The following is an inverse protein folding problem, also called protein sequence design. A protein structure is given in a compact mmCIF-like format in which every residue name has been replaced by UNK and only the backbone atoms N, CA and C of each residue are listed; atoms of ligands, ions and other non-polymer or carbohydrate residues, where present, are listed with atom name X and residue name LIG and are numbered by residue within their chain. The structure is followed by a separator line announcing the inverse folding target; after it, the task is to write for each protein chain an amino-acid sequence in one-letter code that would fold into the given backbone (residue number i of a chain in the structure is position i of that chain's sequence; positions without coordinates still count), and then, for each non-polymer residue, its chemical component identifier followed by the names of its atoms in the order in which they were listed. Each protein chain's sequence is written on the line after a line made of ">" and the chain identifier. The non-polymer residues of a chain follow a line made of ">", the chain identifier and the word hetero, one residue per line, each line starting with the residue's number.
data_IF_082159360816
#
_entry.id   IF_082159360816
#
_cell.length_a   1.000
_cell.length_b   1.000
_cell.length_c   1.000
_cell.angle_alpha   90.00
_cell.angle_beta   90.00
_cell.angle_gamma   90.00
#
_symmetry.space_group_name_H-M   'P 1'
#
loop_
_entity.id
_entity.type
_entity.pdbx_description
1 polymer ?
#
# COMPACT_ATOMS: atom_id res chain seq x y z
N UNK A 1 12.75 2.32 -15.58
CA UNK A 1 13.08 1.97 -14.02
C UNK A 1 12.00 0.98 -13.78
N UNK A 2 12.53 -0.12 -13.38
CA UNK A 2 11.95 -0.78 -11.66
C UNK A 2 12.09 -0.18 -10.30
N UNK A 3 10.76 -0.22 -9.76
CA UNK A 3 11.08 0.38 -8.40
C UNK A 3 11.14 -0.84 -7.41
N UNK A 4 12.50 -0.90 -6.45
CA UNK A 4 12.64 -1.52 -5.62
C UNK A 4 11.85 -1.63 -4.45
N UNK A 5 11.88 -2.30 -3.87
CA UNK A 5 11.32 -2.25 -1.97
C UNK A 5 12.20 -0.64 -0.79
N UNK A 6 13.26 -0.29 -1.46
CA UNK A 6 14.22 0.37 -0.60
C UNK A 6 13.63 1.67 -1.18
N UNK A 7 13.50 1.72 -2.72
CA UNK A 7 13.32 3.03 -3.34
C UNK A 7 11.83 3.32 -2.93
N UNK A 8 10.93 2.34 -2.67
CA UNK A 8 9.70 3.06 -2.55
C UNK A 8 9.41 3.12 -1.30
N UNK A 9 9.72 2.52 0.09
CA UNK A 9 9.95 3.17 1.27
C UNK A 9 11.02 4.48 1.28
N UNK A 10 12.25 4.55 0.35
CA UNK A 10 12.63 5.80 0.74
C UNK A 10 11.89 6.88 0.29
N UNK A 11 11.37 7.03 -1.26
CA UNK A 11 10.57 8.37 -2.00
C UNK A 11 9.00 8.44 -1.49
N UNK A 12 8.72 7.17 -0.99
CA UNK A 12 7.14 7.80 0.13
C UNK A 12 7.48 8.36 1.50
N UNK A 13 8.52 8.03 2.06
CA UNK A 13 8.95 8.54 3.60
C UNK A 13 9.41 10.41 2.95
N UNK A 14 10.21 10.52 2.33
CA UNK A 14 11.10 11.89 1.71
C UNK A 14 9.58 12.58 1.33
N UNK A 15 8.73 11.95 0.81
CA UNK A 15 7.97 12.54 0.59
C UNK A 15 6.72 13.03 1.50
N UNK A 16 6.20 11.84 2.40
CA UNK A 16 5.51 12.64 3.41
C UNK A 16 6.07 13.39 4.17
N UNK A 17 7.16 13.14 4.79
CA UNK A 17 7.72 14.16 5.30
C UNK A 17 8.04 16.11 5.15
N UNK A 18 8.17 15.75 3.88
CA UNK A 18 8.61 17.15 2.74
C UNK A 18 7.06 17.88 2.42
N UNK A 19 5.85 17.09 3.10
CA UNK A 19 4.64 17.46 2.49
C UNK A 19 4.29 18.36 4.24
N UNK A 20 4.74 18.07 5.30
CA UNK A 20 4.39 17.75 6.65
C UNK A 20 3.67 16.89 7.37
N UNK A 21 2.90 15.64 6.70
CA UNK A 21 2.44 14.89 7.32
C UNK A 21 3.27 14.01 8.74
N UNK A 22 4.32 14.34 8.98
CA UNK A 22 5.15 13.92 9.90
C UNK A 22 5.42 15.01 11.39
N UNK A 23 4.87 16.09 10.89
CA UNK A 23 5.22 17.35 11.74
C UNK A 23 4.35 17.53 13.15
N UNK A 24 3.19 16.53 13.17
CA UNK A 24 2.45 16.19 14.23
C UNK A 24 2.97 15.32 15.23
N UNK A 25 3.39 15.60 16.33
CA UNK A 25 3.91 14.67 17.36
C UNK A 25 2.60 13.46 17.77
N UNK A 26 1.14 14.08 17.47
CA UNK A 26 0.63 13.21 18.33
C UNK A 26 -0.09 11.98 16.78
N UNK A 27 0.45 12.06 15.91
CA UNK A 27 0.08 11.03 14.73
C UNK A 27 0.55 9.74 15.26
N UNK A 28 -0.27 8.93 15.13
CA UNK A 28 -0.20 7.46 15.77
C UNK A 28 -0.18 6.55 14.76
N UNK A 29 -0.14 4.96 15.34
CA UNK A 29 0.45 4.07 14.50
C UNK A 29 -1.45 3.32 14.57
N UNK A 30 -1.94 3.91 15.01
CA UNK A 30 -3.84 2.99 14.75
C UNK A 30 -4.28 4.11 13.85
N UNK A 31 -3.93 5.60 13.76
CA UNK A 31 -4.77 6.10 12.64
C UNK A 31 -4.30 6.36 11.17
N UNK A 32 -2.46 5.39 11.14
CA UNK A 32 -1.52 5.17 9.96
C UNK A 32 -2.17 4.02 9.47
N UNK A 33 -2.67 3.05 10.40
CA UNK A 33 -3.48 1.77 10.01
C UNK A 33 -4.77 1.71 9.39
N UNK A 34 -5.34 2.92 10.05
CA UNK A 34 -6.54 3.31 9.30
C UNK A 34 -6.79 3.95 7.88
N UNK A 35 -5.83 4.86 7.64
CA UNK A 35 -5.37 4.99 6.63
C UNK A 35 -4.81 4.41 5.50
N UNK A 36 -4.19 3.33 5.71
CA UNK A 36 -4.06 1.71 5.19
C UNK A 36 -5.33 1.19 4.64
N UNK A 37 -6.26 0.84 5.74
CA UNK A 37 -7.55 0.70 5.15
C UNK A 37 -8.45 1.72 4.61
N UNK A 38 -8.20 2.64 4.38
CA UNK A 38 -9.33 3.48 3.64
C UNK A 38 -8.50 3.17 1.80
N UNK A 39 -7.23 3.24 1.80
CA UNK A 39 -6.79 2.91 0.21
C UNK A 39 -7.39 1.68 -0.03
N UNK A 40 -7.21 0.69 0.62
CA UNK A 40 -7.99 -0.80 0.00
C UNK A 40 -9.62 -0.72 0.41
N UNK A 41 -10.15 0.48 0.72
CA UNK A 41 -11.63 0.81 0.40
C UNK A 41 -11.84 1.56 -0.94
N UNK A 42 -10.69 2.29 -1.42
CA UNK A 42 -10.93 2.90 -2.75
C UNK A 42 -10.72 2.06 -4.03
N UNK A 43 -10.12 1.16 -3.41
CA UNK A 43 -9.93 0.07 -4.39
C UNK A 43 -11.39 -0.51 -4.59
N UNK A 44 -11.86 -1.05 -3.84
CA UNK A 44 -13.54 -1.50 -3.93
C UNK A 44 -14.30 -0.60 -4.49
N UNK A 45 -13.76 0.55 -4.14
CA UNK A 45 -15.20 1.48 -5.14
C UNK A 45 -14.77 1.53 -6.23
N UNK A 46 -13.42 1.36 -6.62
CA UNK A 46 -13.00 1.86 -8.22
C UNK A 46 -13.57 0.19 -8.60
N UNK A 47 -13.50 -0.41 -7.83
CA UNK A 47 -14.28 -2.06 -8.85
C UNK A 47 -15.42 -2.12 -8.79
N UNK A 48 -16.07 -1.51 -8.16
CA UNK A 48 -17.83 -1.37 -7.54
C UNK A 48 -18.05 -0.46 -9.12
N UNK A 49 -17.15 0.89 -9.14
CA UNK A 49 -17.38 1.33 -10.71
C UNK A 49 -17.29 1.13 -11.87
N UNK A 50 -16.29 0.32 -12.36
CA UNK A 50 -15.37 -0.27 -13.33
C UNK A 50 -15.99 -2.16 -13.92
N UNK A 51 -15.76 -2.59 -12.54
CA UNK A 51 -16.42 -3.98 -12.61
C UNK A 51 -15.25 -5.00 -12.73
N UNK A 52 -15.17 -6.08 -12.95
CA UNK A 52 -13.93 -7.17 -12.68
C UNK A 52 -13.05 -6.66 -14.26
N UNK A 53 -13.94 -6.61 -15.40
CA UNK A 53 -13.12 -6.90 -16.62
C UNK A 53 -12.24 -5.34 -16.74
N UNK A 54 -12.67 -4.32 -16.15
CA UNK A 54 -12.12 -2.77 -16.24
C UNK A 54 -10.75 -3.07 -14.90
N UNK A 55 -10.33 -3.48 -14.23
CA UNK A 55 -9.53 -3.62 -13.22
C UNK A 55 -8.11 -2.65 -13.67
N UNK A 56 -8.02 -2.91 -14.51
CA UNK A 56 -6.67 -2.54 -15.51
C UNK A 56 -7.05 -0.97 -15.60
N UNK A 57 -7.97 -0.62 -15.87
CA UNK A 57 -8.58 0.92 -16.14
C UNK A 57 -8.22 1.90 -15.03
N UNK A 58 -7.24 3.13 -15.62
CA UNK A 58 -6.97 3.94 -14.67
C UNK A 58 -7.55 5.28 -15.57
N UNK A 59 -8.13 6.44 -14.57
CA UNK A 59 -8.83 7.51 -15.40
C UNK A 59 -8.27 9.11 -14.02
N UNK A 60 -8.29 9.95 -14.77
CA UNK A 60 -8.32 11.55 -13.73
C UNK A 60 -9.10 11.85 -12.97
N UNK A 61 -9.23 11.87 -12.11
CA UNK A 61 -10.58 12.50 -11.01
C UNK A 61 -10.50 14.16 -11.71
N UNK A 62 -11.79 14.71 -11.47
CA UNK A 62 -12.09 16.09 -11.44
C UNK A 62 -11.06 17.00 -11.12
N UNK A 63 -10.03 16.71 -9.98
CA UNK A 63 -8.82 17.30 -9.88
C UNK A 63 -7.54 16.99 -10.17
N UNK A 64 -7.83 16.01 -11.33
CA UNK A 64 -6.71 15.53 -11.81
C UNK A 64 -5.42 14.31 -10.99
N UNK A 65 -6.42 13.68 -9.93
CA UNK A 65 -6.01 12.83 -9.53
C UNK A 65 -6.04 11.27 -10.18
N UNK A 66 -4.60 10.46 -10.34
CA UNK A 66 -4.82 9.55 -10.98
C UNK A 66 -6.00 8.44 -10.03
N UNK A 67 -6.77 8.01 -10.38
CA UNK A 67 -7.56 6.89 -9.66
C UNK A 67 -8.14 5.82 -10.77
N UNK A 68 -8.18 4.78 -9.65
CA UNK A 68 -8.95 3.39 -10.18
C UNK A 68 -7.97 1.98 -9.17
N UNK A 69 -8.46 1.02 -9.84
CA UNK A 69 -7.93 -0.37 -8.82
C UNK A 69 -6.60 -0.42 -8.47
N UNK A 70 -6.34 -0.39 -9.45
CA UNK A 70 -4.63 -0.76 -9.72
C UNK A 70 -3.79 0.43 -9.14
N UNK A 71 -4.35 1.41 -9.20
CA UNK A 71 -3.38 2.83 -8.35
C UNK A 71 -3.77 2.99 -7.09
N UNK A 72 -5.07 2.36 -6.40
CA UNK A 72 -5.40 2.30 -4.95
C UNK A 72 -4.72 1.29 -4.24
N UNK A 73 -4.45 0.42 -4.83
CA UNK A 73 -3.56 -1.04 -4.57
C UNK A 73 -2.11 -0.21 -4.48
N UNK A 74 -1.59 0.57 -5.18
CA UNK A 74 -0.23 1.52 -5.53
C UNK A 74 -0.54 2.28 -4.21
N UNK A 75 -1.60 3.22 -3.76
CA UNK A 75 -1.47 3.61 -2.85
C UNK A 75 -1.47 2.87 -1.29
N UNK A 76 -1.47 2.07 -1.28
CA UNK A 76 -1.80 1.21 0.16
C UNK A 76 -0.03 0.28 -0.10
N UNK A 77 0.78 0.42 -0.80
CA UNK A 77 2.18 0.39 -0.88
C UNK A 77 2.57 1.30 -0.20
N UNK A 78 2.13 2.64 -0.68
CA UNK A 78 3.09 3.66 -0.63
C UNK A 78 3.04 4.09 0.68
N UNK A 79 1.72 3.77 1.48
CA UNK A 79 1.20 4.15 2.74
C UNK A 79 1.87 3.37 3.75
N UNK A 80 2.13 1.61 3.30
CA UNK A 80 2.80 0.54 4.46
C UNK A 80 4.24 1.17 4.18
N UNK A 81 4.78 1.48 2.64
CA UNK A 81 6.13 2.08 3.06
C UNK A 81 7.20 3.17 3.47
N UNK A 82 5.98 4.61 3.49
CA UNK A 82 6.00 5.40 4.48
C UNK A 82 5.72 5.34 6.01
N UNK A 83 4.94 4.16 6.34
CA UNK A 83 5.21 3.86 7.62
C UNK A 83 6.52 3.27 7.73
N UNK A 84 6.64 2.37 7.07
CA UNK A 84 8.44 1.23 7.12
C UNK A 84 9.30 2.13 7.58
N UNK A 85 9.23 3.51 6.50
CA UNK A 85 10.21 4.64 6.76
C UNK A 85 10.39 5.72 7.87
N UNK A 86 9.35 5.88 8.47
CA UNK A 86 9.26 6.72 9.36
C UNK A 86 9.40 5.78 10.40
N UNK A 87 9.27 4.66 10.63
CA UNK A 87 9.68 3.96 12.11
C UNK A 87 10.90 3.08 11.93
N UNK A 88 11.36 3.02 10.17
CA UNK A 88 12.89 2.38 10.33
C UNK A 88 13.23 1.29 10.18
N UNK A 89 11.84 0.42 9.69
CA UNK A 89 11.63 -0.79 10.06
C UNK A 89 11.89 -1.39 8.22
N UNK A 90 12.71 -3.21 8.54
CA UNK A 90 12.92 -3.74 7.53
C UNK A 90 11.77 -4.19 6.85
N UNK A 91 11.04 -4.03 5.86
CA UNK A 91 10.62 -4.60 5.19
C UNK A 91 10.65 -5.12 4.01
N UNK A 92 11.73 -5.31 2.96
CA UNK A 92 12.05 -6.55 2.34
C UNK A 92 12.96 -7.48 3.08
N UNK A 93 13.87 -7.61 4.30
CA UNK A 93 13.75 -8.62 4.89
C UNK A 93 12.53 -9.27 5.03
N UNK A 94 11.53 -8.87 6.14
CA UNK A 94 10.30 -9.04 6.28
C UNK A 94 9.35 -9.90 5.21
N UNK A 95 9.41 -9.24 3.90
CA UNK A 95 9.10 -9.87 2.45
C UNK A 95 9.98 -11.04 2.33
N UNK A 96 11.01 -11.36 1.90
CA UNK A 96 11.92 -12.26 1.86
C UNK A 96 11.89 -13.37 2.79
N UNK A 97 11.79 -13.52 3.82
CA UNK A 97 11.42 -14.29 5.08
C UNK A 97 10.20 -14.82 4.78
N UNK A 98 9.07 -14.06 5.22
CA UNK A 98 7.58 -14.46 4.69
C UNK A 98 7.64 -15.06 3.19
N UNK A 99 8.00 -14.73 2.67
CA UNK A 99 7.76 -15.44 1.08
C UNK A 99 8.27 -16.72 1.13
N UNK A 100 9.44 -16.98 1.75
CA UNK A 100 10.25 -18.22 1.93
C UNK A 100 9.25 -19.02 2.44
N UNK A 101 9.41 -18.61 3.83
CA UNK A 101 7.96 -19.61 4.74
C UNK A 101 7.24 -20.06 4.05
N UNK A 102 6.15 -19.34 2.87
CA UNK A 102 5.25 -19.14 2.19
C UNK A 102 5.13 -20.41 1.28
N UNK A 103 6.14 -20.40 0.40
CA UNK A 103 6.57 -20.83 -0.55
C UNK A 103 6.77 -23.42 0.44
N UNK A 104 7.58 -22.88 1.29
CA UNK A 104 7.42 -24.49 1.91
C UNK A 104 6.06 -24.73 2.78
N UNK A 105 4.79 -24.06 2.49
CA UNK A 105 3.50 -24.28 3.20
C UNK A 105 2.60 -25.56 2.54
N UNK A 106 2.33 -26.14 3.14
CA UNK A 106 1.71 -27.30 2.02
C UNK A 106 0.26 -26.33 1.78
N UNK A 107 -0.09 -27.27 0.41
CA UNK A 107 -1.28 -26.92 -0.26
C UNK A 107 -2.40 -26.45 0.61
N UNK A 108 -3.55 -25.09 0.11
CA UNK A 108 -4.40 -24.34 1.38
C UNK A 108 -4.19 -24.83 2.94
N UNK A 109 -3.01 -24.90 3.12
CA UNK A 109 -2.44 -24.50 4.70
C UNK A 109 -3.54 -23.51 5.65
N UNK A 110 -4.40 -24.12 6.38
CA UNK A 110 -5.44 -23.28 7.09
C UNK A 110 -7.09 -23.09 6.26
N UNK A 111 -6.88 -23.19 5.56
CA UNK A 111 -8.75 -23.68 4.42
C UNK A 111 -9.38 -22.89 4.85
N UNK A 112 -8.62 -21.31 4.80
CA UNK A 112 -9.56 -20.45 4.66
C UNK A 112 -10.40 -20.10 3.35
N UNK A 113 -11.35 -19.71 3.16
CA UNK A 113 -12.11 -18.79 2.07
C UNK A 113 -12.52 -17.49 2.17
N UNK A 114 -12.04 -16.95 1.18
CA UNK A 114 -11.95 -15.32 1.23
C UNK A 114 -13.60 -15.09 0.37
#
# INVERSE_FOLDING_TARGET
>A
MSITIQNLISESNKTAKNKGWWDDENRNIGELLALIHSEVSEALESYRITGKDELSKTWLSKSGKPEGFVIELADVLIRIADLCGEFNLDLDQALKTKLEYNKARPYRHGNKKA
#
